data_IF_051507806715
#
_entry.id   IF_051507806715
#
_cell.length_a   1.000
_cell.length_b   1.000
_cell.length_c   1.000
_cell.angle_alpha   90.00
_cell.angle_beta   90.00
_cell.angle_gamma   90.00
#
_symmetry.space_group_name_H-M   'P 1'
#
loop_
_entity.id
_entity.type
_entity.pdbx_description
1 polymer ?
#
# COMPACT_ATOMS: atom_id res chain seq x y z
N UNK A 1 -24.15 -13.08 27.62
CA UNK A 1 -23.35 -12.49 26.82
C UNK A 1 -23.54 -12.38 24.73
N UNK A 2 -23.82 -13.17 24.25
CA UNK A 2 -24.62 -13.10 22.99
C UNK A 2 -25.94 -11.87 22.48
N UNK A 3 -26.61 -11.70 24.04
CA UNK A 3 -27.56 -10.62 23.23
C UNK A 3 -26.79 -9.34 23.48
N UNK A 4 -25.93 -9.36 24.57
CA UNK A 4 -24.55 -8.08 24.57
C UNK A 4 -24.16 -7.57 23.25
N UNK A 5 -23.58 -8.82 22.10
CA UNK A 5 -22.78 -8.22 21.23
C UNK A 5 -23.77 -8.33 20.21
N UNK A 6 -24.52 -8.50 20.06
CA UNK A 6 -26.23 -8.36 19.47
C UNK A 6 -26.23 -6.61 19.43
N UNK A 7 -26.97 -6.33 20.97
CA UNK A 7 -26.59 -5.02 21.31
C UNK A 7 -25.99 -3.54 20.62
N UNK A 8 -24.68 -4.13 21.20
CA UNK A 8 -23.08 -3.69 20.09
C UNK A 8 -22.89 -3.34 18.93
N UNK A 9 -23.11 -4.40 17.98
CA UNK A 9 -23.68 -4.75 16.62
C UNK A 9 -24.31 -3.83 15.98
N UNK A 10 -25.96 -4.00 16.23
CA UNK A 10 -27.17 -3.04 15.97
C UNK A 10 -26.77 -1.12 16.45
N UNK A 11 -26.36 -0.99 17.65
CA UNK A 11 -25.57 0.38 17.89
C UNK A 11 -24.68 0.51 17.16
N UNK A 12 -23.43 -0.11 16.36
CA UNK A 12 -22.23 0.72 15.50
C UNK A 12 -22.91 0.59 14.55
N UNK A 13 -24.32 0.47 13.72
CA UNK A 13 -24.45 0.61 12.56
C UNK A 13 -25.59 1.76 12.18
N UNK A 14 -25.59 2.20 13.22
CA UNK A 14 -26.06 3.77 13.25
C UNK A 14 -25.19 4.96 13.92
N UNK A 15 -24.04 4.53 14.00
CA UNK A 15 -22.62 5.15 14.27
C UNK A 15 -22.50 5.36 13.30
N UNK A 16 -22.84 5.90 11.68
CA UNK A 16 -22.14 6.34 10.60
C UNK A 16 -21.62 7.48 10.51
N UNK A 17 -19.80 7.87 11.20
CA UNK A 17 -19.82 8.62 10.76
C UNK A 17 -19.88 9.58 9.29
N UNK A 18 -19.91 10.64 8.73
CA UNK A 18 -20.26 10.91 7.16
C UNK A 18 -18.78 11.01 7.19
N UNK A 19 -17.87 10.27 6.68
CA UNK A 19 -16.57 10.16 5.94
C UNK A 19 -17.21 10.50 4.62
N UNK A 20 -17.44 12.02 4.35
CA UNK A 20 -17.46 12.11 3.04
C UNK A 20 -16.09 11.48 1.92
N UNK A 21 -16.45 10.95 0.96
CA UNK A 21 -15.45 9.89 0.48
C UNK A 21 -14.68 11.27 -0.08
N UNK A 22 -13.62 10.86 0.77
CA UNK A 22 -12.32 12.02 0.69
C UNK A 22 -11.96 11.81 -0.95
N UNK A 23 -11.78 10.49 -1.50
CA UNK A 23 -11.48 10.75 -3.19
C UNK A 23 -11.88 11.87 -3.74
N UNK A 24 -12.94 12.09 -3.74
CA UNK A 24 -13.07 13.96 -4.95
C UNK A 24 -12.43 14.92 -3.95
N UNK A 25 -12.51 15.18 -2.70
CA UNK A 25 -11.94 16.33 -1.66
C UNK A 25 -10.61 15.64 -2.17
N UNK A 26 -9.71 15.17 -1.66
CA UNK A 26 -8.05 15.02 -1.87
C UNK A 26 -7.56 15.68 -3.29
N UNK A 27 -8.65 14.77 -4.25
CA UNK A 27 -8.10 15.18 -6.08
C UNK A 27 -8.36 16.58 -6.23
N UNK A 28 -9.55 17.26 -5.55
CA UNK A 28 -9.22 18.33 -5.69
C UNK A 28 -8.37 19.91 -5.09
N UNK A 29 -8.57 19.09 -3.89
CA UNK A 29 -6.79 19.86 -3.51
C UNK A 29 -5.76 19.23 -4.68
N UNK A 30 -5.56 18.46 -4.87
CA UNK A 30 -4.50 18.31 -5.31
C UNK A 30 -4.22 18.61 -6.56
N UNK A 31 -5.46 18.86 -7.29
CA UNK A 31 -5.55 19.85 -9.04
C UNK A 31 -5.90 21.09 -8.40
N UNK A 32 -5.76 21.63 -7.57
CA UNK A 32 -5.50 23.25 -7.52
C UNK A 32 -4.46 23.65 -7.71
N UNK A 33 -3.91 25.18 -8.36
CA UNK A 33 -2.58 25.80 -8.26
C UNK A 33 -1.75 25.51 -7.36
N UNK A 34 -2.27 25.57 -5.92
CA UNK A 34 -1.81 25.28 -4.69
C UNK A 34 -1.60 23.97 -4.61
N UNK A 35 -2.58 22.73 -4.85
CA UNK A 35 -1.95 21.86 -4.79
C UNK A 35 -1.00 20.82 -5.61
N UNK A 36 -0.67 21.62 -6.68
CA UNK A 36 0.72 21.25 -7.65
C UNK A 36 1.57 21.19 -7.23
N UNK A 37 2.33 21.57 -6.18
CA UNK A 37 3.88 21.22 -5.42
C UNK A 37 3.39 19.63 -4.61
N UNK A 38 2.46 19.77 -4.04
CA UNK A 38 1.77 18.56 -3.67
C UNK A 38 1.85 17.38 -4.30
N UNK A 39 1.39 17.85 -5.43
CA UNK A 39 0.68 16.71 -6.36
C UNK A 39 2.45 16.30 -6.61
N UNK A 40 3.22 16.92 -7.01
CA UNK A 40 4.31 16.53 -7.29
C UNK A 40 5.76 15.56 -6.12
N UNK A 41 5.07 16.02 -5.05
CA UNK A 41 5.45 15.29 -3.55
C UNK A 41 4.94 13.71 -3.91
N UNK A 42 3.96 13.97 -3.77
CA UNK A 42 3.02 12.72 -3.84
C UNK A 42 3.74 11.40 -5.44
N UNK A 43 3.60 12.26 -6.35
CA UNK A 43 4.05 11.51 -7.41
C UNK A 43 5.96 10.77 -6.96
N UNK A 44 6.79 11.60 -6.52
CA UNK A 44 7.93 11.34 -6.08
C UNK A 44 7.84 10.34 -5.08
N UNK A 45 6.76 10.12 -4.28
CA UNK A 45 6.71 9.22 -3.25
C UNK A 45 6.70 7.80 -3.70
N UNK A 46 5.47 7.68 -4.65
CA UNK A 46 4.94 6.54 -5.16
C UNK A 46 6.16 6.02 -5.76
N UNK A 47 6.98 6.81 -6.81
CA UNK A 47 8.00 6.41 -7.17
C UNK A 47 9.50 5.97 -6.33
N UNK A 48 9.45 6.68 -4.87
CA UNK A 48 10.02 6.30 -3.93
C UNK A 48 9.49 4.61 -3.63
N UNK A 49 8.78 4.63 -3.47
CA UNK A 49 8.12 3.17 -2.97
C UNK A 49 8.00 2.06 -3.71
N UNK A 50 8.03 2.94 -4.93
CA UNK A 50 7.70 1.35 -5.74
C UNK A 50 9.33 0.92 -6.30
N UNK A 51 10.24 1.99 -6.18
CA UNK A 51 11.82 0.84 -6.08
C UNK A 51 11.84 0.12 -4.81
N UNK A 52 11.53 0.07 -3.73
CA UNK A 52 12.11 -1.36 -3.00
C UNK A 52 11.04 -2.67 -3.16
N UNK A 53 10.12 -2.87 -3.83
CA UNK A 53 9.71 -4.30 -4.79
C UNK A 53 10.79 -4.29 -5.45
N UNK A 54 11.03 -3.79 -6.44
CA UNK A 54 12.02 -4.33 -7.87
C UNK A 54 13.40 -4.37 -7.19
N UNK A 55 13.99 -3.70 -5.92
CA UNK A 55 15.26 -4.02 -5.80
C UNK A 55 14.82 -5.70 -4.63
N UNK A 56 13.73 -5.87 -4.30
CA UNK A 56 13.25 -7.36 -3.64
C UNK A 56 13.25 -8.34 -4.70
N UNK A 57 12.84 -8.56 -5.65
CA UNK A 57 12.95 -9.27 -6.80
C UNK A 57 14.15 -9.21 -7.51
N UNK A 58 15.07 -8.55 -7.63
CA UNK A 58 16.18 -8.30 -8.04
C UNK A 58 17.33 -9.35 -7.70
N UNK A 59 17.10 -9.06 -5.39
CA UNK A 59 17.69 -9.52 -4.79
C UNK A 59 17.00 -10.76 -4.28
N UNK A 60 16.16 -11.13 -4.74
CA UNK A 60 15.49 -12.44 -4.55
C UNK A 60 15.83 -14.07 -5.81
N UNK A 61 15.66 -13.29 -6.95
CA UNK A 61 15.97 -13.76 -7.96
C UNK A 61 17.79 -13.73 -8.22
N UNK A 62 18.35 -13.06 -7.55
CA UNK A 62 19.64 -13.30 -7.63
C UNK A 62 20.28 -14.25 -6.70
N UNK A 63 19.62 -14.41 -5.62
CA UNK A 63 19.88 -15.28 -4.28
C UNK A 63 19.87 -16.82 -5.06
N UNK A 64 18.31 -16.84 -5.58
CA UNK A 64 17.85 -17.95 -6.34
C UNK A 64 18.92 -18.60 -7.72
N UNK A 65 19.51 -17.95 -8.84
CA UNK A 65 20.62 -17.91 -9.29
C UNK A 65 21.56 -18.67 -8.61
N UNK A 66 22.22 -17.87 -7.55
CA UNK A 66 23.39 -18.01 -7.13
C UNK A 66 23.07 -19.53 -6.12
N UNK A 67 21.73 -19.76 -5.76
CA UNK A 67 21.42 -21.21 -4.56
C UNK A 67 21.42 -22.11 -6.20
N UNK A 68 21.38 -22.39 -7.43
CA UNK A 68 20.93 -23.51 -8.29
C UNK A 68 22.42 -23.30 -9.00
N UNK A 69 22.95 -22.11 -9.21
CA UNK A 69 24.69 -22.80 -9.56
C UNK A 69 25.28 -23.18 -8.81
N UNK A 70 26.00 -22.71 -7.43
CA UNK A 70 25.83 -23.93 -6.60
C UNK A 70 25.35 -25.26 -6.15
N UNK A 71 24.21 -25.72 -6.31
CA UNK A 71 23.97 -27.23 -5.73
C UNK A 71 24.31 -27.78 -7.85
N UNK A 72 24.46 -27.38 -8.42
CA UNK A 72 24.32 -27.55 -9.80
C UNK A 72 26.16 -27.68 -9.89
N UNK A 73 27.14 -27.04 -9.18
CA UNK A 73 28.36 -27.16 -9.13
C UNK A 73 28.74 -28.01 -8.33
N UNK A 74 28.11 -28.56 -7.14
CA UNK A 74 28.27 -29.60 -6.34
C UNK A 74 27.58 -31.30 -6.86
N UNK A 75 27.12 -30.99 -8.34
CA UNK A 75 26.85 -32.52 -8.95
C UNK A 75 27.96 -32.88 -9.62
N UNK A 76 28.58 -32.01 -9.68
CA UNK A 76 30.44 -32.30 -10.58
C UNK A 76 31.00 -32.50 -9.63
#
# INVERSE_FOLDING_TARGET
MKSKILYISILMLFFSLPVEAQCAMCRAVLESEEGQETAKGINNGIVYLMIVPYILIGLVGYFIYKNKKKLTGLEK
#
